data_IF_021484263744
#
_entry.id   IF_021484263744
#
_cell.length_a   1.000
_cell.length_b   1.000
_cell.length_c   1.000
_cell.angle_alpha   90.00
_cell.angle_beta   90.00
_cell.angle_gamma   90.00
#
_symmetry.space_group_name_H-M   'P 1'
#
loop_
_entity.id
_entity.type
_entity.pdbx_description
1 polymer ?
#
# COMPACT_ATOMS: atom_id res chain seq x y z
N UNK A 1 30.45 -5.53 1.40
CA UNK A 1 28.91 -4.71 1.52
C UNK A 1 29.02 -3.46 1.82
N UNK A 2 28.67 -2.67 1.03
CA UNK A 2 28.89 -1.26 1.19
C UNK A 2 27.77 -0.43 1.67
N UNK A 3 28.09 0.17 2.87
CA UNK A 3 27.15 1.40 3.36
C UNK A 3 27.80 2.62 3.22
N UNK A 4 27.18 3.23 2.35
CA UNK A 4 27.38 4.77 1.78
C UNK A 4 27.47 5.88 3.08
N UNK A 5 27.93 5.62 4.20
CA UNK A 5 28.41 6.95 5.30
C UNK A 5 29.16 7.60 5.73
N UNK A 6 29.98 7.34 4.98
CA UNK A 6 31.63 7.63 5.37
C UNK A 6 32.47 8.37 4.54
N UNK A 7 31.55 8.92 3.80
CA UNK A 7 32.11 9.75 2.62
C UNK A 7 31.33 11.20 3.05
N UNK A 8 31.67 12.04 3.80
CA UNK A 8 31.75 13.86 4.16
C UNK A 8 32.22 14.25 5.50
N UNK A 9 33.46 14.09 5.28
CA UNK A 9 34.51 14.63 6.60
C UNK A 9 35.63 15.18 5.53
N UNK A 10 35.55 16.90 5.79
CA UNK A 10 35.94 18.05 5.54
C UNK A 10 34.97 18.91 4.88
N UNK A 11 34.91 19.87 5.69
CA UNK A 11 35.52 20.90 6.30
C UNK A 11 34.39 22.36 6.39
N UNK A 12 34.58 22.37 7.44
CA UNK A 12 33.93 23.94 7.78
C UNK A 12 32.33 23.43 7.57
N UNK A 13 31.44 22.50 9.20
CA UNK A 13 30.38 22.53 9.18
C UNK A 13 30.22 23.37 10.62
N UNK A 14 28.87 24.46 10.58
CA UNK A 14 28.98 24.93 11.92
C UNK A 14 28.67 24.22 13.18
N UNK A 15 29.17 24.94 13.97
CA UNK A 15 28.99 24.09 15.42
C UNK A 15 27.44 23.20 15.80
N UNK A 16 26.73 24.21 14.82
CA UNK A 16 25.11 23.66 15.41
C UNK A 16 24.83 22.65 14.11
N UNK A 17 25.09 22.61 13.20
CA UNK A 17 25.06 21.39 12.35
C UNK A 17 25.80 20.14 12.51
N UNK A 18 26.71 20.19 13.36
CA UNK A 18 27.16 19.40 13.89
C UNK A 18 26.68 18.47 15.54
N UNK A 19 25.95 19.68 16.08
CA UNK A 19 25.29 19.29 17.30
C UNK A 19 24.01 18.50 16.96
N UNK A 20 23.29 19.38 15.41
CA UNK A 20 21.71 19.37 15.07
C UNK A 20 22.33 17.66 14.58
N UNK A 21 22.89 17.07 13.93
CA UNK A 21 23.20 15.50 13.77
C UNK A 21 23.88 14.62 14.58
N UNK A 22 24.48 15.03 15.81
CA UNK A 22 24.88 14.20 16.72
C UNK A 22 23.22 13.67 17.72
N UNK A 23 22.57 14.73 17.39
CA UNK A 23 21.17 14.88 18.03
C UNK A 23 20.12 13.95 17.42
N UNK A 24 20.02 14.34 15.74
CA UNK A 24 19.82 13.21 15.34
C UNK A 24 19.68 11.94 15.27
N UNK A 25 21.30 11.40 15.41
CA UNK A 25 21.71 9.81 15.55
C UNK A 25 21.98 9.72 17.14
N UNK A 26 21.46 10.13 18.42
CA UNK A 26 21.00 9.68 19.82
C UNK A 26 19.54 9.67 18.98
N UNK A 27 18.67 10.41 18.94
CA UNK A 27 17.15 10.16 18.46
C UNK A 27 17.08 8.99 17.89
N UNK A 28 17.89 8.57 17.13
CA UNK A 28 17.70 7.49 16.09
C UNK A 28 17.99 6.22 16.87
N UNK A 29 19.01 6.16 17.92
CA UNK A 29 19.45 5.04 18.54
C UNK A 29 18.45 4.58 19.86
N UNK A 30 17.48 5.71 20.63
CA UNK A 30 16.92 5.56 21.28
C UNK A 30 15.67 5.21 20.36
N UNK A 31 15.08 5.67 19.21
CA UNK A 31 13.83 5.23 18.37
C UNK A 31 14.38 3.47 18.14
N UNK A 32 15.17 3.06 17.65
CA UNK A 32 15.90 1.61 17.61
C UNK A 32 15.40 0.46 19.28
N UNK A 33 15.96 1.10 19.99
CA UNK A 33 15.98 0.70 21.06
C UNK A 33 14.26 0.36 21.92
N UNK A 34 13.83 1.48 21.67
CA UNK A 34 12.07 1.98 22.06
C UNK A 34 11.38 1.00 21.50
N UNK A 35 11.64 0.68 19.79
CA UNK A 35 11.04 -0.47 18.93
C UNK A 35 11.20 -1.87 19.37
N UNK A 36 12.25 -2.06 20.10
CA UNK A 36 12.86 -3.12 20.53
C UNK A 36 12.22 -3.67 22.00
N UNK A 37 12.13 -2.61 22.53
CA UNK A 37 11.15 -2.55 24.24
C UNK A 37 9.77 -2.83 23.89
N UNK A 38 9.43 -2.18 22.95
CA UNK A 38 7.75 -2.26 22.26
C UNK A 38 7.42 -2.54 21.18
N UNK A 39 6.99 -3.87 20.61
CA UNK A 39 7.21 -4.45 19.13
C UNK A 39 5.53 -4.59 18.99
N UNK A 40 4.77 -4.44 19.93
CA UNK A 40 3.42 -4.31 19.67
C UNK A 40 2.69 -3.15 19.15
N UNK A 41 3.70 -1.89 19.45
CA UNK A 41 3.09 -0.50 19.22
C UNK A 41 3.09 -0.23 18.23
N UNK A 42 2.10 1.54 17.64
CA UNK A 42 2.18 1.79 16.43
C UNK A 42 3.27 2.54 16.10
N UNK A 43 3.79 2.58 15.41
CA UNK A 43 5.09 3.55 14.54
C UNK A 43 4.68 4.59 15.24
N UNK A 44 3.57 5.77 15.65
CA UNK A 44 3.78 6.60 15.61
C UNK A 44 3.52 6.69 17.35
N UNK A 45 3.11 5.94 18.24
CA UNK A 45 3.20 6.00 20.04
C UNK A 45 4.75 5.94 19.78
N UNK A 46 5.28 4.75 19.14
CA UNK A 46 6.74 4.18 18.99
C UNK A 46 8.04 5.89 19.19
N UNK A 47 6.62 6.39 18.11
CA UNK A 47 7.67 7.98 18.00
C UNK A 47 7.75 9.03 19.14
N UNK A 48 6.57 9.04 20.01
CA UNK A 48 6.13 9.84 21.04
C UNK A 48 7.07 9.46 22.09
N UNK A 49 6.74 7.94 22.95
CA UNK A 49 8.17 6.94 23.60
C UNK A 49 9.63 7.79 23.45
N UNK A 50 9.53 7.96 21.93
CA UNK A 50 11.57 8.31 21.81
C UNK A 50 11.40 9.67 22.43
N UNK A 51 10.19 10.20 21.37
CA UNK A 51 11.17 11.79 21.89
C UNK A 51 10.51 12.14 23.08
N UNK A 52 9.79 11.51 23.89
CA UNK A 52 9.95 11.49 25.76
C UNK A 52 11.08 11.25 26.33
N UNK A 53 11.80 9.87 25.62
CA UNK A 53 13.59 10.03 26.25
C UNK A 53 13.93 10.49 26.21
N UNK A 54 14.18 10.91 24.66
CA UNK A 54 15.69 11.78 24.14
C UNK A 54 15.43 13.17 25.26
N UNK A 55 13.99 13.76 25.28
CA UNK A 55 14.03 14.81 25.68
C UNK A 55 14.40 14.39 27.80
N UNK A 56 14.42 13.66 28.05
CA UNK A 56 14.38 13.23 29.19
C UNK A 56 16.38 13.41 29.01
N UNK A 57 16.52 12.56 28.63
CA UNK A 57 18.35 12.06 28.51
C UNK A 57 19.02 13.00 27.97
N UNK A 58 17.99 14.30 27.23
CA UNK A 58 19.01 16.11 26.86
C UNK A 58 19.51 16.37 28.21
N UNK A 59 20.53 17.01 28.04
CA UNK A 59 21.44 17.45 29.25
C UNK A 59 20.60 18.55 29.55
N UNK A 60 19.87 19.32 30.52
CA UNK A 60 19.19 20.47 31.22
C UNK A 60 19.82 21.29 31.50
N UNK A 61 19.71 22.49 31.50
CA UNK A 61 20.48 23.46 31.73
C UNK A 61 20.37 23.83 33.05
N UNK A 62 20.98 24.77 34.20
CA UNK A 62 20.80 25.20 35.34
C UNK A 62 19.31 26.01 35.96
N UNK A 63 19.37 26.88 34.43
CA UNK A 63 18.10 27.76 34.57
C UNK A 63 16.86 26.65 34.68
N UNK A 64 16.85 25.42 33.41
CA UNK A 64 15.76 24.76 33.07
C UNK A 64 15.26 24.01 34.60
N UNK A 65 16.33 23.42 35.29
CA UNK A 65 16.23 22.68 36.55
C UNK A 65 15.30 23.69 37.38
N UNK A 66 16.00 25.00 37.43
CA UNK A 66 15.28 26.30 38.43
C UNK A 66 13.31 25.72 38.15
N UNK A 67 13.70 26.50 36.79
CA UNK A 67 12.20 26.72 36.19
C UNK A 67 11.31 25.56 36.39
N UNK A 68 12.21 24.25 35.96
CA UNK A 68 11.03 22.96 36.42
C UNK A 68 10.52 22.76 37.97
N UNK A 69 11.51 23.00 38.99
CA UNK A 69 11.30 22.59 40.36
C UNK A 69 10.14 23.90 40.83
N UNK A 70 10.42 25.23 40.39
CA UNK A 70 9.54 26.18 41.04
C UNK A 70 8.46 25.77 40.08
N UNK A 71 8.25 25.41 38.56
CA UNK A 71 6.67 24.86 38.16
C UNK A 71 6.13 23.48 38.88
N UNK A 72 6.86 22.59 39.45
CA UNK A 72 6.49 21.58 40.11
C UNK A 72 5.70 22.09 41.26
N UNK A 73 6.26 23.15 42.28
CA UNK A 73 5.67 23.46 43.28
C UNK A 73 4.47 24.83 42.95
N UNK A 74 4.23 25.66 42.46
CA UNK A 74 3.32 26.54 42.40
C UNK A 74 2.30 26.31 41.06
N UNK A 75 2.06 25.33 40.23
CA UNK A 75 1.09 24.49 39.76
C UNK A 75 1.24 23.54 39.41
N UNK A 76 0.30 22.83 39.72
CA UNK A 76 -0.11 21.00 39.06
C UNK A 76 -0.18 20.85 37.31
N UNK A 77 0.18 21.90 36.70
CA UNK A 77 -0.12 21.93 35.21
C UNK A 77 0.90 20.27 34.69
N UNK A 78 0.51 19.74 34.19
CA UNK A 78 1.11 18.27 34.10
C UNK A 78 2.45 18.46 32.47
N UNK A 79 3.90 18.68 33.36
CA UNK A 79 4.40 18.37 32.16
C UNK A 79 4.64 17.48 31.02
N UNK A 80 3.71 16.50 31.09
CA UNK A 80 3.23 15.46 30.06
C UNK A 80 2.81 16.45 29.07
N UNK A 81 1.56 17.38 29.19
CA UNK A 81 1.26 17.91 28.08
C UNK A 81 1.84 18.91 27.06
N UNK A 82 3.14 19.75 27.85
CA UNK A 82 4.20 20.47 26.82
C UNK A 82 5.10 19.48 26.12
N UNK A 83 5.18 18.93 26.86
CA UNK A 83 6.60 17.10 26.63
C UNK A 83 5.63 16.65 25.50
N UNK A 84 4.06 16.51 25.15
CA UNK A 84 4.02 16.12 24.39
C UNK A 84 3.63 16.71 22.72
N UNK A 85 3.27 17.79 22.99
CA UNK A 85 3.32 19.59 22.47
C UNK A 85 4.77 19.74 21.82
N UNK A 86 5.51 19.58 22.26
CA UNK A 86 6.85 19.61 21.69
C UNK A 86 7.21 18.18 20.70
N UNK A 87 6.49 16.74 21.19
CA UNK A 87 7.13 15.54 21.10
C UNK A 87 6.29 15.62 19.58
N UNK A 88 4.84 16.54 19.42
CA UNK A 88 4.46 16.39 18.14
C UNK A 88 4.89 17.09 17.60
N UNK A 89 5.13 18.36 17.46
CA UNK A 89 6.28 19.32 17.04
C UNK A 89 7.26 19.15 16.49
N UNK A 90 7.66 17.67 16.92
CA UNK A 90 9.14 17.18 16.53
C UNK A 90 8.80 16.19 15.30
N UNK A 91 7.76 15.59 15.76
CA UNK A 91 7.19 14.11 14.73
C UNK A 91 6.09 14.64 13.47
N UNK A 92 5.70 16.04 13.58
CA UNK A 92 5.20 16.84 12.51
C UNK A 92 5.65 16.66 10.97
N UNK A 93 6.72 16.94 11.12
CA UNK A 93 7.85 17.13 10.15
C UNK A 93 8.15 16.06 9.53
N UNK A 94 8.54 15.03 10.80
CA UNK A 94 8.24 13.47 10.48
C UNK A 94 7.26 12.54 9.09
N UNK A 95 6.25 13.30 9.67
CA UNK A 95 5.18 12.58 8.77
C UNK A 95 5.03 13.38 7.59
N UNK A 96 5.32 13.33 6.75
CA UNK A 96 5.05 14.03 5.06
C UNK A 96 3.63 14.52 4.97
N UNK A 97 3.28 15.52 5.06
CA UNK A 97 2.00 16.40 5.26
C UNK A 97 1.44 15.99 4.15
N UNK A 98 0.26 14.83 4.12
CA UNK A 98 -0.27 14.56 2.70
C UNK A 98 -0.69 15.84 2.09
N UNK A 99 0.04 15.19 1.08
CA UNK A 99 0.34 16.47 0.11
C UNK A 99 -1.40 16.89 -0.37
N UNK A 100 -2.28 18.13 -0.53
CA UNK A 100 -3.03 18.37 -1.11
C UNK A 100 -3.59 17.75 -2.83
N UNK A 101 -3.35 16.84 -3.01
CA UNK A 101 -2.97 15.88 -4.53
C UNK A 101 -4.00 15.00 -4.29
N UNK A 102 -4.79 14.86 -5.37
CA UNK A 102 -5.53 13.62 -5.85
C UNK A 102 -5.03 12.81 -6.53
N UNK A 103 -5.00 11.33 -5.82
CA UNK A 103 -4.23 10.30 -6.02
C UNK A 103 -5.45 9.18 -6.82
N UNK A 104 -5.28 8.78 -8.37
CA UNK A 104 -6.34 7.86 -8.98
C UNK A 104 -5.04 6.88 -9.21
N UNK A 105 -5.40 5.83 -8.80
CA UNK A 105 -4.82 4.41 -8.92
C UNK A 105 -5.65 3.20 -8.76
N UNK A 106 -5.45 1.72 -9.39
CA UNK A 106 -5.91 0.58 -9.04
C UNK A 106 -5.51 0.38 -7.94
N UNK A 107 -6.74 -0.65 -7.01
CA UNK A 107 -6.69 -1.23 -6.07
C UNK A 107 -7.39 -2.33 -5.82
N UNK A 108 -6.39 -3.79 -6.36
CA UNK A 108 -5.17 -4.10 -6.84
C UNK A 108 -4.76 -3.50 -7.80
N UNK A 109 -3.20 -3.64 -8.38
CA UNK A 109 -2.73 -3.39 -9.16
C UNK A 109 -2.63 -4.89 -10.24
N UNK A 110 -3.04 -6.14 -9.75
CA UNK A 110 -3.04 -7.35 -10.10
C UNK A 110 -3.94 -7.92 -9.76
N UNK A 111 -4.56 -8.79 -11.08
CA UNK A 111 -5.95 -9.76 -10.92
C UNK A 111 -5.36 -10.48 -11.47
N UNK A 112 -5.72 -11.91 -11.07
CA UNK A 112 -5.93 -13.13 -11.89
C UNK A 112 -7.74 -13.65 -11.78
N UNK A 113 -8.06 -14.48 -12.92
CA UNK A 113 -9.23 -15.18 -13.10
C UNK A 113 -9.69 -16.35 -14.18
N UNK A 114 -10.45 -17.06 -14.02
CA UNK A 114 -10.71 -18.11 -14.28
C UNK A 114 -11.24 -17.66 -15.75
N UNK A 115 -10.59 -18.24 -17.09
CA UNK A 115 -11.32 -17.85 -18.61
C UNK A 115 -12.80 -18.14 -18.45
N UNK A 116 -13.30 -18.95 -17.55
CA UNK A 116 -14.67 -19.29 -17.44
C UNK A 116 -15.77 -17.79 -16.34
N UNK A 117 -14.82 -17.29 -15.89
CA UNK A 117 -15.62 -16.28 -15.02
C UNK A 117 -16.94 -15.11 -15.77
N UNK A 118 -16.88 -15.44 -16.96
CA UNK A 118 -17.38 -14.31 -17.70
C UNK A 118 -16.88 -13.13 -17.46
N UNK A 119 -17.70 -12.43 -16.54
CA UNK A 119 -16.84 -10.97 -15.78
C UNK A 119 -15.98 -10.90 -14.89
N UNK A 120 -14.66 -10.17 -15.54
CA UNK A 120 -14.06 -9.90 -13.97
C UNK A 120 -14.30 -8.24 -13.73
N UNK A 121 -14.52 -7.23 -12.39
CA UNK A 121 -14.36 -6.32 -12.34
C UNK A 121 -13.39 -5.98 -11.37
N UNK A 122 -12.65 -4.76 -12.14
CA UNK A 122 -11.30 -3.71 -11.67
C UNK A 122 -11.67 -2.66 -10.90
N UNK A 123 -10.99 -2.76 -9.79
CA UNK A 123 -11.44 -1.60 -8.80
C UNK A 123 -10.60 -0.17 -8.56
N UNK A 124 -10.68 0.48 -9.04
CA UNK A 124 -10.51 2.04 -9.01
C UNK A 124 -10.49 2.82 -8.18
N UNK A 125 -9.49 3.33 -6.96
CA UNK A 125 -9.77 4.10 -5.84
C UNK A 125 -9.18 5.49 -6.16
N UNK A 126 -9.57 6.57 -5.50
CA UNK A 126 -8.83 7.78 -5.82
C UNK A 126 -8.68 8.19 -4.20
N UNK A 127 -7.57 8.80 -3.49
CA UNK A 127 -7.50 9.35 -2.61
C UNK A 127 -7.19 10.74 -3.17
N UNK A 128 -8.06 11.48 -1.89
CA UNK A 128 -8.17 13.40 -2.53
C UNK A 128 -7.14 13.85 -1.23
N UNK A 129 -6.40 13.08 -0.59
CA UNK A 129 -4.98 13.30 0.19
C UNK A 129 -5.84 14.54 1.42
N UNK A 130 -5.45 15.61 1.49
CA UNK A 130 -5.57 16.31 2.42
C UNK A 130 -6.88 17.84 2.16
N UNK A 131 -7.27 17.49 0.92
CA UNK A 131 -8.34 18.34 0.27
C UNK A 131 -9.90 18.13 1.05
N UNK A 132 -9.94 19.04 1.86
CA UNK A 132 -11.40 19.09 2.49
C UNK A 132 -12.41 19.42 1.55
N UNK A 133 -12.25 19.89 0.44
CA UNK A 133 -13.37 20.48 -0.26
C UNK A 133 -13.88 19.01 -1.52
N UNK A 134 -15.16 19.21 -1.47
CA UNK A 134 -15.83 18.09 -2.56
C UNK A 134 -15.63 18.47 -3.77
N UNK A 135 -14.35 17.45 -4.33
CA UNK A 135 -14.09 17.30 -5.66
C UNK A 135 -14.99 16.54 -6.82
N UNK A 136 -14.96 16.78 -7.56
CA UNK A 136 -15.02 15.90 -9.52
C UNK A 136 -13.94 15.48 -9.68
N UNK A 137 -13.95 13.79 -9.95
CA UNK A 137 -12.68 13.60 -10.22
C UNK A 137 -12.69 12.47 -11.86
N UNK A 138 -12.19 13.19 -12.31
CA UNK A 138 -12.81 12.06 -14.01
C UNK A 138 -11.43 11.70 -14.72
N UNK A 139 -11.17 10.48 -14.83
CA UNK A 139 -10.54 9.47 -15.29
C UNK A 139 -10.74 8.82 -16.55
N UNK A 140 -9.76 8.48 -17.22
CA UNK A 140 -9.99 7.53 -18.47
C UNK A 140 -9.18 6.27 -18.62
N UNK A 141 -9.89 5.20 -18.93
CA UNK A 141 -9.36 4.23 -18.91
C UNK A 141 -8.95 3.06 -20.31
N UNK A 142 -8.71 2.15 -20.97
CA UNK A 142 -8.22 1.71 -22.09
C UNK A 142 -7.45 0.42 -21.79
N UNK A 143 -8.26 -0.55 -22.29
CA UNK A 143 -7.20 -1.75 -22.49
C UNK A 143 -6.08 -1.48 -23.57
N UNK A 144 -4.98 -2.80 -22.92
CA UNK A 144 -3.82 -3.05 -23.95
C UNK A 144 -3.79 -4.25 -23.61
N UNK A 145 -3.49 -4.68 -25.33
CA UNK A 145 -3.39 -6.16 -25.55
C UNK A 145 -1.86 -6.56 -24.98
N UNK A 146 -1.55 -7.61 -23.94
CA UNK A 146 -0.16 -8.42 -24.61
C UNK A 146 -0.14 -9.95 -25.21
N UNK A 147 -0.10 -10.57 -24.31
CA UNK A 147 -0.53 -11.86 -24.63
C UNK A 147 -1.50 -12.50 -24.77
N UNK A 148 -2.38 -12.06 -24.34
CA UNK A 148 -4.07 -11.92 -24.26
C UNK A 148 -4.34 -11.18 -25.37
N UNK A 149 -5.21 -11.34 -26.58
CA UNK A 149 -6.06 -11.13 -27.60
C UNK A 149 -7.33 -10.45 -27.43
N UNK A 150 -7.21 -9.27 -27.79
CA UNK A 150 -8.84 -8.29 -27.96
C UNK A 150 -9.71 -9.27 -28.64
N UNK A 151 -10.99 -9.49 -28.19
CA UNK A 151 -12.43 -9.99 -29.17
C UNK A 151 -11.76 -11.56 -29.31
N UNK A 152 -10.99 -12.09 -29.02
CA UNK A 152 -10.91 -13.60 -28.90
C UNK A 152 -11.15 -13.75 -27.10
N UNK A 153 -9.78 -13.24 -25.88
CA UNK A 153 -9.69 -13.37 -24.72
C UNK A 153 -10.31 -12.62 -24.00
N UNK A 154 -10.63 -11.91 -24.28
CA UNK A 154 -11.12 -10.36 -23.66
C UNK A 154 -12.01 -9.50 -24.99
N UNK A 155 -13.10 -9.00 -24.01
CA UNK A 155 -13.71 -8.04 -24.86
C UNK A 155 -13.23 -6.70 -24.44
N UNK A 156 -12.85 -6.09 -25.58
CA UNK A 156 -11.86 -4.40 -24.82
C UNK A 156 -12.76 -3.42 -24.23
N UNK A 157 -12.53 -2.84 -23.82
CA UNK A 157 -13.31 -1.86 -23.20
C UNK A 157 -12.16 -0.17 -23.22
N UNK A 158 -12.63 0.46 -23.38
CA UNK A 158 -12.09 2.17 -23.43
C UNK A 158 -13.13 2.98 -22.68
N UNK A 159 -13.36 3.91 -21.88
CA UNK A 159 -14.06 4.89 -21.32
C UNK A 159 -13.61 5.86 -20.40
N UNK A 160 -14.25 6.43 -19.87
CA UNK A 160 -14.27 7.68 -18.57
C UNK A 160 -15.05 7.35 -17.39
N UNK A 161 -14.55 7.30 -16.12
CA UNK A 161 -15.14 6.89 -14.93
C UNK A 161 -14.83 8.60 -14.58
N UNK A 162 -15.57 8.91 -13.73
CA UNK A 162 -16.42 10.20 -12.62
C UNK A 162 -16.79 10.15 -11.44
N UNK A 163 -16.28 10.02 -10.65
CA UNK A 163 -16.31 9.74 -9.76
C UNK A 163 -16.75 10.88 -8.89
N UNK A 164 -18.03 10.83 -8.65
CA UNK A 164 -18.97 11.81 -7.61
C UNK A 164 -18.60 12.59 -6.15
N UNK A 165 -18.46 13.78 -5.38
CA UNK A 165 -18.05 13.99 -4.59
C UNK A 165 -17.99 12.81 -3.40
N UNK A 166 -17.35 12.74 -2.52
CA UNK A 166 -17.17 11.59 -1.23
C UNK A 166 -17.09 9.84 -1.86
N UNK A 167 -17.42 9.73 -3.20
CA UNK A 167 -17.05 8.23 -4.08
C UNK A 167 -15.38 8.53 -3.67
N UNK A 168 -15.21 7.33 -3.67
CA UNK A 168 -13.27 6.83 -3.36
C UNK A 168 -13.33 6.05 -4.51
N UNK A 169 -14.34 4.78 -4.88
CA UNK A 169 -13.86 3.60 -5.78
C UNK A 169 -15.22 3.44 -6.39
N UNK A 170 -14.81 2.97 -7.74
CA UNK A 170 -15.37 2.47 -8.79
C UNK A 170 -14.87 1.32 -9.30
N UNK A 171 -15.60 0.75 -10.34
CA UNK A 171 -15.49 -0.87 -10.75
C UNK A 171 -15.37 -0.45 -12.76
N UNK A 172 -14.59 -1.02 -12.66
CA UNK A 172 -14.33 -1.31 -14.38
C UNK A 172 -15.02 -2.94 -14.82
N UNK A 173 -15.86 -3.60 -15.41
CA UNK A 173 -16.60 -4.08 -15.83
C UNK A 173 -16.00 -4.63 -16.98
N UNK A 174 -15.14 -6.05 -17.02
CA UNK A 174 -14.47 -6.69 -18.30
C UNK A 174 -15.15 -7.68 -18.22
N UNK A 175 -15.43 -7.73 -19.49
CA UNK A 175 -16.12 -9.31 -20.29
C UNK A 175 -14.60 -10.55 -20.74
N UNK A 176 -14.87 -11.52 -19.90
CA UNK A 176 -13.80 -12.55 -20.59
C UNK A 176 -14.32 -13.70 -21.40
N UNK A 177 -13.62 -14.20 -22.52
CA UNK A 177 -14.56 -15.14 -23.45
C UNK A 177 -13.96 -16.00 -23.15
N UNK A 178 -14.71 -17.00 -22.95
CA UNK A 178 -14.51 -18.10 -22.57
C UNK A 178 -14.85 -19.37 -24.19
N UNK A 179 -13.68 -20.37 -24.26
CA UNK A 179 -13.46 -20.84 -25.03
C UNK A 179 -13.23 -22.95 -25.04
N UNK A 180 -13.02 -23.12 -25.36
CA UNK A 180 -13.35 -24.56 -25.25
C UNK A 180 -11.44 -25.43 -26.19
N UNK A 181 -10.29 -24.61 -25.92
CA UNK A 181 -9.14 -24.66 -26.35
C UNK A 181 -8.49 -24.52 -25.29
N UNK A 182 -7.49 -25.46 -24.85
CA UNK A 182 -6.65 -25.62 -23.86
C UNK A 182 -5.84 -24.14 -24.60
N UNK A 183 -5.26 -23.37 -24.12
CA UNK A 183 -4.59 -22.13 -24.12
C UNK A 183 -3.53 -22.23 -22.83
N UNK A 184 -2.48 -21.49 -23.07
CA UNK A 184 -1.25 -21.27 -21.90
C UNK A 184 -1.87 -19.91 -21.27
N UNK A 185 -1.64 -19.64 -19.87
CA UNK A 185 -1.91 -18.52 -18.93
C UNK A 185 -1.43 -17.69 -19.58
N UNK A 186 -2.65 -16.42 -20.44
CA UNK A 186 -2.54 -14.99 -20.90
C UNK A 186 -2.80 -14.07 -19.95
N UNK A 187 -2.43 -12.36 -20.27
CA UNK A 187 -2.50 -11.62 -19.94
C UNK A 187 -3.01 -9.98 -20.55
N UNK A 188 -3.38 -9.51 -20.34
CA UNK A 188 -3.46 -8.11 -20.62
C UNK A 188 -3.65 -6.94 -19.54
N UNK A 189 -3.52 -5.58 -20.07
CA UNK A 189 -3.29 -4.78 -18.83
C UNK A 189 -4.36 -3.80 -19.17
N UNK A 190 -4.76 -3.21 -18.11
CA UNK A 190 -5.94 -1.41 -18.75
C UNK A 190 -5.01 -0.70 -17.46
N UNK A 191 -4.96 0.55 -18.73
CA UNK A 191 -3.89 2.07 -18.14
C UNK A 191 -5.17 2.80 -17.66
N UNK A 192 -4.84 3.22 -16.79
CA UNK A 192 -5.55 4.98 -16.48
C UNK A 192 -4.97 5.91 -17.51
N UNK A 193 -5.38 7.01 -17.71
CA UNK A 193 -4.86 7.81 -18.45
C UNK A 193 -5.57 9.19 -18.13
N UNK A 194 -5.02 10.58 -18.43
CA UNK A 194 -5.89 11.73 -18.32
C UNK A 194 -6.59 12.22 -17.27
N UNK A 195 -6.24 11.84 -15.60
CA UNK A 195 -6.98 12.35 -14.58
C UNK A 195 -6.78 13.74 -14.34
N UNK A 196 -8.05 14.04 -14.00
CA UNK A 196 -8.31 15.51 -13.87
C UNK A 196 -9.52 15.65 -12.74
N UNK A 197 -9.23 16.58 -11.80
CA UNK A 197 -9.78 16.64 -10.72
C UNK A 197 -10.38 18.55 -10.46
N UNK A 198 -11.61 18.69 -10.53
CA UNK A 198 -12.32 19.73 -10.44
C UNK A 198 -13.21 20.25 -9.53
N UNK A 199 -12.69 21.40 -8.62
CA UNK A 199 -13.94 21.53 -7.63
C UNK A 199 -15.48 21.61 -7.89
N UNK A 200 -16.38 20.96 -6.92
CA UNK A 200 -17.95 21.30 -7.17
C UNK A 200 -18.09 22.23 -6.63
N UNK A 201 -17.42 23.25 -6.12
CA UNK A 201 -18.00 24.62 -5.62
C UNK A 201 -18.07 25.63 -7.30
N UNK A 202 -16.46 25.50 -7.85
CA UNK A 202 -16.45 25.93 -8.88
C UNK A 202 -15.94 25.21 -10.19
N UNK A 203 -16.48 25.18 -11.04
CA UNK A 203 -16.27 24.12 -12.08
C UNK A 203 -15.06 24.38 -12.92
N UNK A 204 -14.44 25.68 -13.18
CA UNK A 204 -13.53 26.68 -13.51
C UNK A 204 -12.41 26.59 -12.72
N UNK A 205 -11.98 25.84 -11.63
CA UNK A 205 -11.19 25.49 -10.45
C UNK A 205 -10.36 24.47 -10.87
N UNK A 206 -9.46 23.71 -11.70
CA UNK A 206 -8.49 22.76 -11.44
C UNK A 206 -7.82 22.64 -10.66
N UNK A 207 -8.22 20.93 -9.76
CA UNK A 207 -7.09 21.34 -8.71
C UNK A 207 -6.30 20.08 -8.95
N UNK A 208 -5.06 19.91 -8.27
CA UNK A 208 -4.09 18.99 -8.80
C UNK A 208 -4.39 17.71 -8.61
N UNK A 209 -4.42 16.71 -9.45
CA UNK A 209 -4.43 15.89 -9.86
C UNK A 209 -3.32 14.68 -10.43
N UNK A 210 -2.94 13.81 -10.11
CA UNK A 210 -2.05 13.04 -10.84
C UNK A 210 -2.59 10.99 -10.39
N UNK A 211 -1.95 10.38 -11.57
CA UNK A 211 -1.97 9.41 -11.40
C UNK A 211 -1.19 8.05 -10.40
N UNK A 212 -1.77 7.60 -9.64
CA UNK A 212 -0.78 6.98 -8.62
C UNK A 212 0.30 5.68 -9.05
N UNK A 213 0.94 5.31 -8.52
CA UNK A 213 2.35 3.88 -8.96
C UNK A 213 1.31 3.06 -9.87
N UNK A 214 0.10 2.56 -9.38
CA UNK A 214 -0.78 1.99 -9.62
C UNK A 214 -1.68 2.13 -10.67
N UNK A 215 -1.28 2.93 -11.93
CA UNK A 215 -2.02 3.61 -13.44
C UNK A 215 -2.25 2.47 -14.34
N UNK A 216 -1.33 0.88 -13.99
CA UNK A 216 -1.30 0.34 -15.30
C UNK A 216 -2.28 -1.05 -14.56
N UNK A 217 -3.32 -1.85 -14.35
CA UNK A 217 -3.75 -3.18 -13.93
C UNK A 217 -3.17 -4.06 -14.33
N UNK A 218 -2.72 -5.43 -14.11
CA UNK A 218 -2.37 -6.92 -15.45
C UNK A 218 -3.51 -7.51 -14.71
N UNK A 219 -4.11 -8.05 -16.07
CA UNK A 219 -5.40 -9.41 -15.72
C UNK A 219 -4.61 -10.79 -16.12
N UNK A 220 -4.47 -11.37 -15.37
CA UNK A 220 -4.21 -13.05 -16.17
C UNK A 220 -5.15 -13.69 -16.34
N UNK A 221 -5.37 -14.24 -17.23
CA UNK A 221 -6.44 -15.13 -17.72
C UNK A 221 -5.98 -16.62 -17.56
N UNK A 222 -6.56 -17.09 -16.69
CA UNK A 222 -6.12 -18.90 -16.28
C UNK A 222 -7.02 -19.36 -16.83
N UNK A 223 -6.44 -20.20 -18.10
CA UNK A 223 -7.28 -21.63 -18.76
C UNK A 223 -7.89 -22.66 -17.67
N UNK A 224 -8.71 -23.07 -18.09
CA UNK A 224 -9.44 -24.33 -17.54
C UNK A 224 -9.73 -25.24 -18.11
N UNK A 225 -9.54 -25.15 -19.52
CA UNK A 225 -9.31 -26.40 -20.52
C UNK A 225 -8.62 -27.11 -20.80
N UNK A 226 -7.64 -27.52 -19.70
CA UNK A 226 -6.72 -28.39 -19.83
C UNK A 226 -7.66 -29.91 -19.31
N UNK A 227 -7.03 -30.79 -20.31
CA UNK A 227 -7.54 -32.32 -20.51
C UNK A 227 -7.34 -33.07 -18.47
N UNK A 228 -6.33 -32.55 -17.86
CA UNK A 228 -6.34 -32.97 -16.81
C UNK A 228 -5.09 -33.93 -16.79
N UNK A 229 -4.59 -34.00 -15.18
CA UNK A 229 -3.70 -34.89 -14.82
C UNK A 229 -3.90 -36.15 -14.32
N UNK A 230 -3.94 -37.51 -14.95
CA UNK A 230 -4.17 -38.35 -13.32
C UNK A 230 -3.21 -39.00 -12.51
N UNK A 231 -3.58 -39.01 -11.26
CA UNK A 231 -2.79 -39.62 -10.64
C UNK A 231 -3.28 -39.67 -9.69
N UNK A 232 -2.78 -40.79 -8.60
CA UNK A 232 -2.93 -41.30 -6.84
C UNK A 232 -2.39 -40.28 -5.98
N UNK A 233 -3.26 -40.31 -4.99
CA UNK A 233 -3.45 -39.42 -4.20
C UNK A 233 -2.04 -39.78 -2.96
N UNK A 234 -1.18 -40.61 -3.21
CA UNK A 234 0.00 -41.25 -2.68
C UNK A 234 0.34 -42.68 -3.56
N UNK A 235 2.30 -42.53 -3.48
CA UNK A 235 2.35 -43.86 -4.14
C UNK A 235 2.54 -44.86 -3.52
N UNK A 236 1.98 -45.53 -2.13
CA UNK A 236 2.14 -46.37 -0.71
C UNK A 236 0.98 -45.95 -0.37
N UNK A 237 -0.27 -47.02 -0.40
CA UNK A 237 -1.21 -47.36 0.45
C UNK A 237 -0.66 -48.80 1.11
N UNK A 238 -1.23 -48.30 2.81
CA UNK A 238 -1.67 -49.67 3.93
C UNK A 238 -3.23 -49.86 3.72
N UNK A 239 -3.45 -50.83 3.47
CA UNK A 239 -4.77 -51.78 3.75
C UNK A 239 -4.67 -52.67 4.94
N UNK A 240 -5.83 -52.77 5.63
CA UNK A 240 -5.84 -53.86 6.05
C UNK A 240 -6.82 -55.28 6.02
N UNK A 241 -5.87 -56.58 5.98
CA UNK A 241 -5.97 -58.10 5.44
C UNK A 241 -7.84 -57.95 5.67
N UNK A 242 -8.14 -57.59 6.77
CA UNK A 242 -9.80 -57.54 6.82
C UNK A 242 -10.78 -56.92 6.24
N UNK A 243 -9.72 -56.40 4.98
CA UNK A 243 -10.77 -55.84 3.94
C UNK A 243 -11.12 -56.08 2.92
N UNK A 244 -12.52 -56.88 2.28
CA UNK A 244 -12.94 -57.43 1.28
C UNK A 244 -12.37 -56.93 -0.21
N UNK A 245 -12.72 -55.30 0.12
CA UNK A 245 -12.85 -54.66 -1.36
C UNK A 245 -11.61 -53.25 -0.78
N UNK A 246 -10.78 -52.75 -1.64
CA UNK A 246 -10.17 -51.58 -1.77
C UNK A 246 -10.33 -50.70 -2.57
N UNK A 247 -11.14 -49.69 -2.54
CA UNK A 247 -11.29 -48.94 -3.46
C UNK A 247 -10.22 -47.38 -3.27
N UNK A 248 -9.43 -47.89 -4.60
CA UNK A 248 -8.21 -46.93 -5.17
C UNK A 248 -8.35 -45.84 -5.32
N UNK A 249 -8.59 -44.68 -4.97
CA UNK A 249 -8.96 -43.27 -5.57
C UNK A 249 -8.24 -42.81 -6.85
N UNK A 250 -8.38 -42.47 -7.90
CA UNK A 250 -7.89 -41.95 -8.88
C UNK A 250 -8.06 -40.74 -8.84
N UNK A 251 -7.35 -39.43 -9.19
CA UNK A 251 -7.32 -37.62 -8.67
C UNK A 251 -7.05 -37.34 -9.93
N UNK A 252 -7.95 -36.39 -10.30
CA UNK A 252 -7.71 -35.82 -11.66
C UNK A 252 -7.75 -34.21 -11.20
N UNK A 253 -6.55 -33.78 -11.79
CA UNK A 253 -5.86 -32.28 -11.28
C UNK A 253 -5.35 -31.78 -12.55
N UNK A 254 -5.44 -30.23 -12.67
CA UNK A 254 -5.30 -29.18 -13.56
C UNK A 254 -6.47 -29.10 -14.39
N UNK A 255 -7.40 -30.06 -14.42
CA UNK A 255 -8.25 -29.79 -15.55
C UNK A 255 -9.69 -30.84 -15.63
N UNK A 256 -10.49 -30.26 -16.20
CA UNK A 256 -11.67 -31.49 -15.96
C UNK A 256 -12.68 -31.78 -17.39
N UNK A 257 -11.45 -30.84 -18.10
CA UNK A 257 -12.01 -30.47 -19.88
C UNK A 257 -11.92 -32.34 -20.36
N UNK A 258 -12.83 -32.56 -20.85
CA UNK A 258 -13.06 -33.98 -21.71
C UNK A 258 -13.73 -33.77 -22.87
N UNK A 259 -14.13 -34.84 -23.97
CA UNK A 259 -14.45 -34.72 -25.60
C UNK A 259 -15.93 -35.26 -25.37
#
# INVERSE_FOLDING_TARGET
MILFSDYLLQEETDPEVIAFEEHKRLFWKIFQETRLEHPDLNIKEIGKLTAWKALAEAPKSRAVRRIQAVRSLVAGVPLMKEVDQKAEDIIKPLVPAKEAKVIVQFQPCHYICMENVGKINLHVNVDRGSIEESCLVTVQYKTIQDTATEGKDYEGVQGSITFQPKENVATIPIKIIDCEKYEEDEKFHVQLYNARAISSSDPSVELPSTIGPASTATVIIVDDDHAGAFGFSSEVFKVSENVSTFFLKVERTRGARGA
#
